data_IF_764308461664
#
_entry.id   IF_764308461664
#
_cell.length_a   1.000
_cell.length_b   1.000
_cell.length_c   1.000
_cell.angle_alpha   90.00
_cell.angle_beta   90.00
_cell.angle_gamma   90.00
#
_symmetry.space_group_name_H-M   'P 1'
#
loop_
_entity.id
_entity.type
_entity.pdbx_description
1 polymer ?
#
# COMPACT_ATOMS: atom_id res chain seq x y z
N UNK A 1 20.94 11.48 0.02
CA UNK A 1 20.02 11.49 0.22
C UNK A 1 19.86 12.95 -0.89
N UNK A 2 18.76 13.13 -1.31
CA UNK A 2 18.61 14.15 -2.61
C UNK A 2 18.56 15.67 -1.65
N UNK A 3 19.24 16.55 -2.22
CA UNK A 3 19.25 17.72 -1.72
C UNK A 3 17.53 18.17 -1.12
N UNK A 4 17.12 18.71 -0.17
CA UNK A 4 15.98 19.33 -0.15
C UNK A 4 15.05 20.34 -1.30
N UNK A 5 16.15 20.70 -2.00
CA UNK A 5 15.64 21.77 -3.05
C UNK A 5 15.43 20.47 -3.84
N UNK A 6 15.77 19.72 -4.25
CA UNK A 6 15.35 18.33 -5.65
C UNK A 6 13.97 17.46 -4.96
N UNK A 7 13.87 17.16 -3.62
CA UNK A 7 12.46 17.05 -3.47
C UNK A 7 11.29 17.83 -3.78
N UNK A 8 11.94 18.80 -3.13
CA UNK A 8 10.55 20.23 -3.59
C UNK A 8 10.16 20.06 -5.20
N UNK A 9 11.29 20.51 -5.68
CA UNK A 9 11.17 20.54 -7.13
C UNK A 9 10.55 19.25 -7.83
N UNK A 10 10.62 17.98 -7.47
CA UNK A 10 10.12 16.88 -7.63
C UNK A 10 8.49 17.05 -7.29
N UNK A 11 7.91 17.25 -6.32
CA UNK A 11 6.96 17.56 -5.61
C UNK A 11 5.71 18.52 -6.38
N UNK A 12 6.91 19.56 -6.73
CA UNK A 12 5.78 20.76 -7.52
C UNK A 12 5.58 19.95 -8.53
N UNK A 13 6.69 19.32 -9.71
CA UNK A 13 6.55 18.51 -10.51
C UNK A 13 5.30 17.53 -10.86
N UNK A 14 5.13 16.89 -10.10
CA UNK A 14 4.16 15.94 -9.28
C UNK A 14 2.68 16.43 -9.55
N UNK A 15 2.36 17.90 -8.97
CA UNK A 15 0.97 17.98 -8.87
C UNK A 15 1.18 19.28 -7.28
N UNK A 16 2.13 19.41 -6.70
CA UNK A 16 1.95 20.34 -5.76
C UNK A 16 2.35 19.34 -4.45
N UNK A 17 2.25 20.65 -2.95
CA UNK A 17 2.21 19.85 -1.58
C UNK A 17 1.06 18.46 -1.71
N UNK A 18 1.40 17.95 -0.79
CA UNK A 18 0.64 16.77 0.12
C UNK A 18 -0.35 17.41 1.17
N UNK A 19 -1.47 17.07 0.78
CA UNK A 19 -2.78 17.44 1.50
C UNK A 19 -1.97 16.73 3.43
N UNK A 20 -2.49 17.62 4.12
CA UNK A 20 -2.46 17.90 5.74
C UNK A 20 -2.68 16.28 6.25
N UNK A 21 -1.85 15.87 7.05
CA UNK A 21 -1.90 14.53 7.72
C UNK A 21 -3.56 14.44 8.60
N UNK A 22 -4.33 13.68 8.44
CA UNK A 22 -5.61 13.57 9.60
C UNK A 22 -5.43 12.19 9.96
N UNK A 23 -6.18 11.67 10.53
CA UNK A 23 -6.16 10.35 11.18
C UNK A 23 -6.39 9.40 9.90
N UNK A 24 -5.83 8.30 10.09
CA UNK A 24 -5.45 7.30 9.04
C UNK A 24 -6.99 6.23 9.22
N UNK A 25 -7.88 6.27 10.42
CA UNK A 25 -9.11 6.22 10.45
C UNK A 25 -9.26 4.26 9.92
N UNK A 26 -8.46 3.45 10.83
CA UNK A 26 -7.64 2.24 11.03
C UNK A 26 -9.20 1.21 11.21
N UNK A 27 -9.15 0.67 10.13
CA UNK A 27 -10.15 -0.31 10.76
C UNK A 27 -9.69 -1.77 10.38
N UNK A 28 -9.76 -2.75 11.51
CA UNK A 28 -9.52 -4.45 10.87
C UNK A 28 -10.79 -4.90 10.89
N UNK A 29 -10.71 -5.94 9.36
CA UNK A 29 -11.71 -6.18 8.95
C UNK A 29 -12.07 -7.74 8.89
N UNK A 30 -10.58 -8.19 9.13
CA UNK A 30 -10.74 -9.96 9.61
C UNK A 30 -9.40 -10.07 10.04
N UNK A 31 -9.04 -11.28 10.52
CA UNK A 31 -7.95 -11.48 11.29
C UNK A 31 -8.07 -13.32 10.79
N UNK A 32 -7.01 -14.01 10.49
CA UNK A 32 -7.05 -15.26 10.29
C UNK A 32 -5.55 -15.49 10.57
N UNK A 33 -5.09 -17.10 11.36
CA UNK A 33 -4.33 -17.44 10.95
C UNK A 33 -3.50 -18.28 10.18
N UNK A 34 -2.34 -17.88 9.89
CA UNK A 34 -1.71 -18.64 8.81
C UNK A 34 -0.32 -19.62 9.22
N UNK A 35 0.07 -20.41 8.44
CA UNK A 35 1.48 -21.00 8.67
C UNK A 35 2.55 -20.08 9.40
N UNK A 36 2.90 -19.73 10.29
CA UNK A 36 4.24 -19.05 10.47
C UNK A 36 3.54 -17.47 10.71
N UNK A 37 2.57 -17.28 10.69
CA UNK A 37 2.13 -15.57 10.75
C UNK A 37 0.56 -15.44 10.54
N UNK A 38 -0.10 -14.10 11.16
CA UNK A 38 -1.41 -13.86 11.40
C UNK A 38 -1.49 -13.25 10.15
N UNK A 39 -2.56 -12.87 8.97
CA UNK A 39 -3.10 -12.35 7.98
C UNK A 39 -3.89 -11.38 8.92
N UNK A 40 -3.93 -10.10 8.82
CA UNK A 40 -4.65 -9.18 8.79
C UNK A 40 -5.29 -8.42 7.61
N UNK A 41 -7.29 -8.26 7.21
CA UNK A 41 -7.20 -7.68 6.42
C UNK A 41 -7.30 -5.84 7.09
N UNK A 42 -6.86 -5.30 6.72
CA UNK A 42 -7.62 -4.33 6.87
C UNK A 42 -7.88 -2.74 6.11
N UNK A 43 -8.38 -1.10 6.57
CA UNK A 43 -8.62 -0.28 5.69
C UNK A 43 -8.27 0.81 6.86
N UNK A 44 -7.57 1.87 5.77
CA UNK A 44 -7.02 2.84 6.62
C UNK A 44 -7.13 4.27 4.90
N UNK A 45 -7.35 5.57 5.62
CA UNK A 45 -7.47 6.49 4.83
C UNK A 45 -5.98 7.32 4.60
N UNK A 46 -5.68 7.07 2.97
CA UNK A 46 -4.68 8.16 3.00
C UNK A 46 -4.69 9.69 3.18
N UNK A 47 -6.16 10.17 2.40
CA UNK A 47 -6.61 10.98 2.57
C UNK A 47 -8.52 11.34 2.52
N UNK A 48 -8.90 12.11 2.73
CA UNK A 48 -10.26 12.21 3.63
C UNK A 48 -11.34 11.74 2.03
N UNK A 49 -11.99 10.78 2.44
CA UNK A 49 -13.01 10.15 1.48
C UNK A 49 -12.58 8.78 0.74
N UNK A 50 -11.20 8.94 1.03
CA UNK A 50 -10.37 7.73 0.40
C UNK A 50 -10.11 6.61 0.91
N UNK A 51 -9.93 5.43 0.75
CA UNK A 51 -9.75 4.35 1.02
C UNK A 51 -8.39 3.40 0.80
N UNK A 52 -7.73 2.95 1.15
CA UNK A 52 -6.80 2.06 0.85
C UNK A 52 -7.20 0.70 2.05
N UNK A 53 -7.39 -0.34 0.88
CA UNK A 53 -7.59 -1.96 1.62
C UNK A 53 -6.34 -2.85 1.32
N UNK A 54 -5.72 -2.66 2.59
CA UNK A 54 -4.26 -3.67 3.06
C UNK A 54 -4.23 -5.10 3.31
N UNK A 55 -3.40 -6.03 3.16
CA UNK A 55 -3.13 -7.02 3.82
C UNK A 55 -1.90 -6.58 4.86
N UNK A 56 -2.02 -7.31 5.98
CA UNK A 56 -0.93 -7.03 6.82
C UNK A 56 -0.32 -8.61 6.77
N UNK A 57 0.51 -9.22 6.87
CA UNK A 57 1.29 -10.44 7.50
C UNK A 57 1.93 -9.90 8.65
N UNK A 58 1.89 -10.57 10.01
CA UNK A 58 2.24 -10.63 11.11
C UNK A 58 2.56 -11.41 11.79
N UNK A 59 4.38 -11.82 11.70
CA UNK A 59 4.83 -13.04 11.86
C UNK A 59 4.39 -13.77 13.30
N UNK A 60 4.19 -14.79 13.63
CA UNK A 60 4.03 -15.69 14.99
C UNK A 60 5.52 -15.31 15.72
N UNK A 61 5.01 -14.72 17.15
CA UNK A 61 6.01 -14.30 17.90
C UNK A 61 6.07 -12.86 18.10
N UNK A 62 5.69 -12.41 16.86
CA UNK A 62 6.34 -10.28 16.88
C UNK A 62 5.08 -9.87 17.62
N UNK A 63 5.32 -9.14 18.79
CA UNK A 63 4.24 -8.52 19.50
C UNK A 63 4.99 -7.19 20.17
N UNK A 64 4.08 -6.44 20.57
CA UNK A 64 4.61 -4.85 21.16
C UNK A 64 5.61 -4.85 21.78
N UNK A 65 6.05 -5.94 22.50
CA UNK A 65 7.42 -5.94 23.40
C UNK A 65 8.32 -6.46 22.36
N UNK A 66 7.99 -7.46 21.60
CA UNK A 66 9.33 -7.96 20.70
C UNK A 66 8.80 -7.28 18.99
N UNK A 67 9.01 -5.66 18.93
CA UNK A 67 8.42 -5.65 17.62
C UNK A 67 9.37 -5.99 16.59
N UNK A 68 9.13 -6.14 15.25
CA UNK A 68 10.11 -6.29 13.70
C UNK A 68 9.65 -5.13 12.98
N UNK A 69 11.31 -5.30 12.52
CA UNK A 69 11.42 -4.77 11.17
C UNK A 69 10.10 -4.71 10.40
N UNK A 70 9.97 -4.04 9.27
CA UNK A 70 8.67 -4.17 8.33
C UNK A 70 8.84 -3.44 6.82
N UNK A 71 8.05 -4.52 6.11
CA UNK A 71 8.16 -4.45 4.84
C UNK A 71 6.96 -3.87 4.13
N UNK A 72 7.01 -2.64 3.52
CA UNK A 72 5.89 -2.06 2.18
C UNK A 72 6.24 -2.99 0.95
N UNK A 73 5.08 -3.56 0.61
CA UNK A 73 5.18 -3.83 -0.59
C UNK A 73 3.90 -3.36 -1.54
N UNK A 74 4.39 -2.87 -2.49
CA UNK A 74 3.57 -2.31 -3.51
C UNK A 74 3.38 -3.50 -4.98
N UNK A 75 2.65 -4.15 -4.75
CA UNK A 75 2.35 -5.22 -6.01
C UNK A 75 2.45 -4.61 -7.54
N UNK A 76 2.75 -5.36 -8.12
CA UNK A 76 2.81 -6.16 -10.15
C UNK A 76 1.40 -4.87 -10.65
N UNK A 77 1.60 -4.41 -11.48
CA UNK A 77 0.80 -4.07 -12.62
C UNK A 77 0.25 -4.92 -13.47
N UNK A 78 1.20 -5.63 -14.70
CA UNK A 78 0.86 -6.21 -15.77
C UNK A 78 -0.61 -6.65 -16.29
N UNK A 79 -1.41 -5.62 -16.53
CA UNK A 79 -2.13 -5.48 -16.57
C UNK A 79 -3.26 -6.43 -16.09
N UNK A 80 -2.92 -6.90 -14.80
CA UNK A 80 -4.35 -7.71 -13.63
C UNK A 80 -4.55 -7.15 -12.82
N UNK A 81 -5.56 -6.43 -13.11
CA UNK A 81 -6.41 -5.10 -12.14
C UNK A 81 -7.23 -5.85 -11.32
N UNK A 82 -7.37 -7.07 -11.32
CA UNK A 82 -7.97 -7.75 -10.59
C UNK A 82 -7.18 -8.46 -9.20
N UNK A 83 -6.02 -8.23 -9.43
CA UNK A 83 -4.84 -8.79 -8.14
C UNK A 83 -4.33 -6.93 -8.00
N UNK A 84 -4.03 -6.86 -6.69
CA UNK A 84 -3.73 -6.16 -5.95
C UNK A 84 -2.49 -6.53 -4.49
N UNK A 85 -3.17 -6.16 -3.40
CA UNK A 85 -2.71 -6.53 -2.11
C UNK A 85 -2.57 -8.21 -2.49
N UNK A 86 -3.84 -8.71 -2.94
CA UNK A 86 -3.72 -10.36 -2.35
C UNK A 86 -2.65 -11.02 -3.60
N UNK A 87 -1.77 -10.31 -4.12
CA UNK A 87 -0.88 -11.21 -5.26
C UNK A 87 0.35 -11.21 -4.13
N UNK A 88 1.17 -10.31 -3.80
CA UNK A 88 2.21 -9.87 -2.73
C UNK A 88 1.64 -11.22 -1.12
N UNK A 89 0.51 -10.95 -1.20
CA UNK A 89 0.24 -11.19 0.32
C UNK A 89 -0.29 -13.01 0.12
N UNK A 90 -0.10 -13.66 -1.07
CA UNK A 90 -0.52 -15.11 -0.86
C UNK A 90 -2.03 -15.91 -1.30
N UNK A 91 -2.45 -14.56 -1.06
CA UNK A 91 -4.15 -14.97 -1.23
C UNK A 91 -4.60 -15.55 -2.91
N UNK A 92 -3.90 -14.61 -3.96
CA UNK A 92 -4.15 -14.96 -5.39
C UNK A 92 -2.98 -14.10 -6.09
N UNK A 93 -3.39 -15.10 -7.31
CA UNK A 93 -1.93 -14.74 -8.42
C UNK A 93 -1.19 -15.49 -8.64
N UNK A 94 0.54 -15.80 -8.81
CA UNK A 94 1.18 -16.58 -9.24
C UNK A 94 1.99 -16.40 -7.75
N UNK A 95 2.38 -17.51 -7.83
CA UNK A 95 3.42 -18.05 -6.01
C UNK A 95 4.60 -17.11 -6.42
N UNK A 96 5.23 -16.96 -6.83
CA UNK A 96 6.51 -15.88 -7.58
C UNK A 96 6.47 -14.61 -7.14
N UNK A 97 5.16 -14.43 -7.42
CA UNK A 97 4.93 -12.77 -6.70
C UNK A 97 4.71 -13.14 -5.18
N UNK A 98 4.41 -13.86 -4.33
CA UNK A 98 4.28 -14.06 -3.33
C UNK A 98 4.92 -13.78 -2.12
N UNK A 99 5.63 -12.79 -2.52
CA UNK A 99 6.98 -12.04 -1.63
C UNK A 99 6.74 -11.91 -0.33
N UNK A 100 5.58 -11.26 0.12
CA UNK A 100 5.39 -10.56 1.26
C UNK A 100 4.93 -12.15 2.01
N UNK A 101 4.22 -13.34 1.72
CA UNK A 101 4.48 -14.92 2.29
C UNK A 101 5.95 -14.81 2.81
N UNK A 102 7.01 -14.80 1.99
CA UNK A 102 8.27 -15.08 2.13
C UNK A 102 8.82 -14.28 3.37
N UNK A 103 8.57 -12.55 3.25
CA UNK A 103 9.28 -12.30 3.77
C UNK A 103 8.63 -12.62 5.41
N UNK A 104 7.32 -12.41 6.05
CA UNK A 104 6.63 -12.81 7.21
C UNK A 104 7.43 -14.29 7.40
N UNK A 105 7.45 -15.09 6.72
CA UNK A 105 8.15 -16.51 7.17
C UNK A 105 9.80 -16.22 7.43
N UNK A 106 10.67 -14.80 7.26
CA UNK A 106 11.39 -14.83 7.56
C UNK A 106 11.61 -13.32 8.76
N UNK A 107 10.30 -13.61 9.43
CA UNK A 107 10.12 -12.73 10.79
C UNK A 107 10.17 -11.14 10.12
N UNK A 108 9.91 -10.75 8.68
CA UNK A 108 9.57 -9.08 8.77
C UNK A 108 7.53 -9.26 8.99
N UNK A 109 7.09 -8.08 9.47
CA UNK A 109 5.99 -7.60 9.30
C UNK A 109 5.41 -7.32 8.09
N UNK A 110 4.62 -7.35 7.40
CA UNK A 110 4.01 -6.94 5.95
C UNK A 110 3.41 -6.20 6.07
N UNK A 111 3.46 -5.39 4.87
CA UNK A 111 2.10 -4.34 4.02
C UNK A 111 2.07 -4.28 3.02
N UNK A 112 0.92 -4.95 2.65
CA UNK A 112 0.43 -4.90 1.37
C UNK A 112 -0.83 -4.30 0.87
N UNK A 113 -0.42 -2.82 0.60
CA UNK A 113 -1.85 -2.11 0.42
C UNK A 113 -2.45 -2.32 -1.35
N UNK A 114 -3.50 -1.87 -1.70
CA UNK A 114 -4.04 -2.01 -2.70
C UNK A 114 -3.55 -0.22 -3.21
N UNK A 115 -2.98 -0.80 -4.93
CA UNK A 115 -2.97 0.58 -5.55
C UNK A 115 -4.59 1.36 -6.17
N UNK A 116 -4.51 2.35 -6.28
CA UNK A 116 -5.62 2.75 -7.11
C UNK A 116 -5.96 2.47 -8.35
N UNK A 117 -6.88 1.69 -8.36
CA UNK A 117 -7.71 1.03 -9.61
C UNK A 117 -7.34 -0.77 -9.55
N UNK A 118 -6.97 -0.75 -8.84
CA UNK A 118 -6.66 -2.77 -8.46
C UNK A 118 -7.53 -3.27 -7.21
N UNK A 119 -7.58 -3.62 -7.42
CA UNK A 119 -8.46 -5.33 -6.14
C UNK A 119 -9.76 -4.51 -6.17
N UNK A 120 -9.83 -4.14 -4.94
CA UNK A 120 -10.99 -3.94 -4.22
C UNK A 120 -10.91 -2.34 -4.40
N UNK A 121 -9.97 -1.38 -4.89
CA UNK A 121 -10.18 0.26 -5.70
C UNK A 121 -10.78 0.50 -6.51
N UNK A 122 -11.06 -0.61 -7.57
CA UNK A 122 -12.12 -0.48 -8.46
C UNK A 122 -13.64 -0.17 -8.02
N UNK A 123 -14.18 -0.97 -7.14
CA UNK A 123 -15.39 -0.50 -6.25
C UNK A 123 -16.06 0.54 -6.88
N UNK A 124 -15.26 1.77 -6.63
CA UNK A 124 -16.19 3.22 -6.53
C UNK A 124 -16.07 3.54 -8.10
N UNK A 125 -16.17 2.63 -9.28
CA UNK A 125 -16.57 2.62 -10.75
C UNK A 125 -16.82 1.81 -10.68
N UNK A 126 -17.83 2.09 -10.66
CA UNK A 126 -19.39 1.05 -11.33
C UNK A 126 -19.33 0.09 -12.66
N UNK A 127 -19.10 1.75 -13.59
CA UNK A 127 -18.93 1.59 -15.34
C UNK A 127 -18.22 1.44 -15.43
N UNK A 128 -16.79 1.10 -15.07
CA UNK A 128 -15.46 1.12 -15.63
C UNK A 128 -14.49 0.36 -15.04
N UNK A 129 -13.96 -0.53 -16.20
CA UNK A 129 -12.91 -1.76 -15.62
C UNK A 129 -11.85 -2.05 -16.44
N UNK A 130 -10.56 -2.07 -15.61
CA UNK A 130 -8.87 -2.39 -16.44
C UNK A 130 -8.83 -0.98 -17.17
N UNK A 131 -7.76 -1.04 -18.09
CA UNK A 131 -7.33 0.18 -18.45
C UNK A 131 -8.09 1.34 -18.71
N UNK A 132 -9.72 1.17 -19.11
CA UNK A 132 -10.62 2.13 -19.40
C UNK A 132 -10.73 2.26 -17.98
N UNK A 133 -10.81 2.00 -16.71
CA UNK A 133 -10.72 2.40 -15.27
C UNK A 133 -9.47 3.48 -15.04
N UNK A 134 -8.49 2.67 -15.30
CA UNK A 134 -7.08 3.29 -15.34
C UNK A 134 -6.71 4.63 -16.23
N UNK A 135 -6.98 4.93 -17.12
CA UNK A 135 -6.91 5.90 -18.67
C UNK A 135 -7.83 7.00 -17.46
N UNK A 136 -9.41 6.47 -17.18
CA UNK A 136 -9.98 7.90 -16.41
C UNK A 136 -9.46 8.16 -15.10
N UNK A 137 -9.23 7.42 -14.50
CA UNK A 137 -7.93 7.95 -13.13
C UNK A 137 -6.79 8.81 -13.57
N UNK A 138 -6.03 8.48 -14.32
CA UNK A 138 -5.36 9.10 -15.09
C UNK A 138 -5.27 10.29 -15.75
N UNK A 139 -6.27 10.78 -16.33
CA UNK A 139 -6.97 12.17 -17.14
C UNK A 139 -7.40 13.01 -16.08
N UNK A 140 -8.23 12.00 -14.91
CA UNK A 140 -8.84 12.79 -13.41
C UNK A 140 -7.60 13.73 -12.78
N UNK A 141 -6.49 13.00 -12.93
CA UNK A 141 -5.42 13.81 -11.94
C UNK A 141 -4.58 14.69 -12.78
N UNK A 142 -4.80 14.42 -14.31
CA UNK A 142 -4.24 15.44 -14.97
C UNK A 142 -5.07 16.74 -15.12
N UNK A 143 -6.51 16.61 -15.13
CA UNK A 143 -7.36 17.82 -15.63
C UNK A 143 -6.88 18.82 -13.81
N UNK A 144 -7.07 17.44 -12.52
CA UNK A 144 -6.16 18.48 -11.66
C UNK A 144 -5.49 19.15 -11.07
N UNK A 145 -4.20 19.12 -12.16
CA UNK A 145 -3.26 19.37 -12.51
C UNK A 145 -2.20 18.29 -11.57
N UNK A 146 -2.19 17.08 -11.39
CA UNK A 146 -1.67 16.33 -10.52
C UNK A 146 -1.27 15.23 -11.69
N UNK A 147 -0.13 14.58 -11.25
CA UNK A 147 0.15 13.45 -11.71
C UNK A 147 -0.30 12.10 -11.08
N UNK A 148 -1.00 10.79 -11.83
CA UNK A 148 -0.95 9.65 -10.90
C UNK A 148 -0.23 9.24 -10.43
N UNK A 149 1.59 9.47 -10.23
CA UNK A 149 2.40 9.29 -9.28
C UNK A 149 2.22 10.04 -8.40
N UNK A 150 1.57 11.47 -8.11
CA UNK A 150 1.65 12.19 -7.43
C UNK A 150 0.82 11.00 -5.86
N UNK A 151 -0.16 11.09 -6.83
CA UNK A 151 -1.46 10.27 -5.98
C UNK A 151 -0.68 8.55 -5.25
N UNK A 152 -0.05 7.88 -5.98
CA UNK A 152 0.21 6.79 -5.64
C UNK A 152 2.04 6.91 -4.79
N UNK A 153 2.21 7.89 -4.95
CA UNK A 153 3.36 8.53 -3.70
C UNK A 153 2.71 8.30 -2.35
N UNK A 154 1.95 9.40 -2.42
CA UNK A 154 1.02 9.78 -1.31
C UNK A 154 0.17 8.57 -0.58
N UNK A 155 0.04 7.68 -1.20
CA UNK A 155 -0.85 6.46 -0.81
C UNK A 155 0.52 5.62 -0.37
N UNK A 156 1.54 5.06 -0.65
CA UNK A 156 2.88 5.03 -0.58
C UNK A 156 3.19 5.28 1.49
N UNK A 157 3.10 6.93 1.19
CA UNK A 157 3.51 7.47 2.62
C UNK A 157 2.72 7.07 3.43
N UNK A 158 1.69 6.99 3.13
CA UNK A 158 0.03 6.81 4.16
C UNK A 158 0.15 5.27 4.62
N UNK A 159 0.85 5.03 3.59
CA UNK A 159 0.89 3.07 3.97
C UNK A 159 2.19 2.79 4.75
N UNK A 160 3.19 3.86 4.72
CA UNK A 160 4.36 3.80 6.05
C UNK A 160 4.05 4.46 7.10
N UNK A 161 3.02 5.84 7.06
CA UNK A 161 2.60 6.11 8.56
C UNK A 161 1.51 5.34 9.16
N UNK A 162 0.81 4.13 8.77
CA UNK A 162 0.10 3.23 9.06
C UNK A 162 0.82 2.33 9.51
N UNK A 163 2.06 1.83 8.94
CA UNK A 163 2.97 0.84 9.56
C UNK A 163 3.55 1.52 10.74
N UNK A 164 4.18 2.85 10.67
CA UNK A 164 4.86 2.78 11.94
C UNK A 164 3.77 2.75 13.24
N UNK A 165 2.50 3.07 12.77
CA UNK A 165 1.19 3.73 14.25
C UNK A 165 0.79 2.30 14.77
N UNK A 166 1.30 0.95 14.10
CA UNK A 166 1.12 -0.30 14.94
C UNK A 166 2.26 -0.82 15.44
N UNK A 167 1.75 -1.32 16.98
CA UNK A 167 2.49 -0.89 18.01
C UNK A 167 3.87 -2.42 17.91
N UNK A 168 3.55 -2.97 17.40
CA UNK A 168 4.71 -4.65 16.98
C UNK A 168 5.49 -4.22 15.68
N UNK A 169 5.41 -3.28 14.94
CA UNK A 169 6.07 -2.70 13.78
C UNK A 169 7.67 -1.72 14.46
N UNK A 170 8.67 -2.09 14.58
CA UNK A 170 10.04 -1.44 14.69
C UNK A 170 10.29 -0.05 13.69
N UNK A 171 9.87 1.00 13.99
CA UNK A 171 9.88 2.19 13.21
C UNK A 171 10.90 3.00 12.84
N UNK A 172 12.11 2.26 13.44
CA UNK A 172 13.23 2.58 12.89
C UNK A 172 14.09 1.43 11.56
N UNK A 173 13.41 0.40 11.26
CA UNK A 173 13.25 -0.26 10.61
C UNK A 173 12.40 -0.84 9.56
N UNK A 174 12.22 0.25 8.49
CA UNK A 174 10.76 -0.06 7.60
C UNK A 174 11.45 0.27 6.42
N UNK A 175 11.60 -0.95 5.55
CA UNK A 175 11.71 -1.47 4.16
C UNK A 175 10.47 -1.22 3.19
N UNK A 176 10.45 -0.45 2.08
CA UNK A 176 9.60 -0.69 1.21
C UNK A 176 10.41 -1.82 -0.19
N UNK A 177 9.32 -2.43 -0.69
CA UNK A 177 9.86 -3.24 -2.10
C UNK A 177 8.48 -2.88 -3.05
N UNK A 178 8.93 -2.66 -4.24
CA UNK A 178 8.41 -2.46 -5.37
C UNK A 178 8.41 -3.46 -6.41
N UNK A 179 7.51 -3.68 -7.40
CA UNK A 179 7.84 -4.72 -8.57
C UNK A 179 7.06 -3.82 -9.67
N UNK A 180 7.65 -3.44 -10.66
CA UNK A 180 7.06 -3.32 -11.84
C UNK A 180 6.11 -2.00 -12.31
N UNK A 181 5.63 -1.83 -11.01
CA UNK A 181 4.70 -0.52 -10.95
C UNK A 181 5.19 1.05 -10.94
#
# INVERSE_FOLDING_TARGET
MATPMFRDKLLAALGGPWPDKHDLNVKVLSREQKDGYRLEKVQYEPEAGDTIPAYVLVPDGVTPQNPAATVCIWHQHAGQYHLGKSDPAGMDGAQMHHTGVGLAQECFVVVCPDAVGFEERVKSYECLRGGDLERHIFLKYVVAGKSMAWKNILDMKRTVDYAVSRPEVDAENIGCYGHSM
#
